data_IF_931269523490
#
_entry.id   IF_931269523490
#
_cell.length_a   1.000
_cell.length_b   1.000
_cell.length_c   1.000
_cell.angle_alpha   90.00
_cell.angle_beta   90.00
_cell.angle_gamma   90.00
#
_symmetry.space_group_name_H-M   'P 1'
#
loop_
_entity.id
_entity.type
_entity.pdbx_description
1 polymer ?
#
# COMPACT_ATOMS: atom_id res chain seq x y z
N UNK A 1 1.93 -10.96 -42.42
CA UNK A 1 0.94 -11.21 -41.87
C UNK A 1 2.14 -12.66 -40.61
N UNK A 2 2.11 -11.53 -39.63
CA UNK A 2 2.49 -12.27 -38.40
C UNK A 2 1.50 -13.22 -37.31
N UNK A 3 1.44 -14.08 -36.80
CA UNK A 3 0.28 -14.56 -35.88
C UNK A 3 -0.09 -13.32 -34.98
N UNK A 4 -0.91 -13.47 -34.71
CA UNK A 4 -1.43 -12.77 -33.24
C UNK A 4 -1.79 -13.70 -32.22
N UNK A 5 -0.62 -13.23 -31.57
CA UNK A 5 -0.41 -14.63 -30.06
C UNK A 5 -1.24 -13.87 -29.20
N UNK A 6 -2.30 -14.69 -29.13
CA UNK A 6 -3.28 -14.56 -28.08
C UNK A 6 -2.70 -14.47 -26.93
N UNK A 7 -2.60 -13.04 -26.36
CA UNK A 7 -1.84 -12.59 -25.15
C UNK A 7 -2.95 -12.76 -23.51
N UNK A 8 -2.14 -14.14 -23.50
CA UNK A 8 -2.86 -14.92 -22.17
C UNK A 8 -3.01 -13.63 -20.89
N UNK A 9 -4.20 -13.11 -20.40
CA UNK A 9 -3.92 -11.58 -20.15
C UNK A 9 -3.47 -11.76 -18.81
N UNK A 10 -2.40 -11.67 -18.50
CA UNK A 10 -1.61 -11.49 -17.19
C UNK A 10 -1.57 -10.54 -16.69
N UNK A 11 -1.44 -10.67 -15.16
CA UNK A 11 -1.35 -9.47 -14.89
C UNK A 11 -0.63 -8.03 -14.61
N UNK A 12 -1.25 -6.49 -14.35
CA UNK A 12 -0.65 -5.77 -14.81
C UNK A 12 -0.03 -5.18 -13.44
N UNK A 13 1.36 -5.58 -13.41
CA UNK A 13 2.25 -5.08 -12.25
C UNK A 13 2.85 -3.55 -12.86
N UNK A 14 2.57 -2.36 -11.36
CA UNK A 14 3.25 -1.38 -11.58
C UNK A 14 3.86 -1.21 -10.02
N UNK A 15 5.17 -0.42 -10.39
CA UNK A 15 5.79 -0.53 -9.32
C UNK A 15 6.50 0.94 -8.69
N UNK A 16 6.43 0.92 -7.30
CA UNK A 16 6.60 2.40 -6.58
C UNK A 16 7.26 2.64 -5.67
N UNK A 17 8.33 3.01 -4.85
CA UNK A 17 9.47 3.04 -4.13
C UNK A 17 8.98 4.30 -2.84
N UNK A 18 9.24 4.08 -1.73
CA UNK A 18 9.38 4.31 -0.88
C UNK A 18 10.13 4.11 0.20
N UNK A 19 11.33 5.53 0.55
CA UNK A 19 12.09 5.42 1.77
C UNK A 19 12.21 6.67 2.47
N UNK A 20 12.36 6.81 3.43
CA UNK A 20 12.03 8.27 4.59
C UNK A 20 13.50 8.73 4.31
N UNK A 21 14.28 8.28 3.52
CA UNK A 21 15.43 8.80 3.39
C UNK A 21 15.76 9.00 1.86
N UNK A 22 16.44 10.48 1.96
CA UNK A 22 16.65 11.19 0.58
C UNK A 22 18.13 10.58 -0.28
N UNK A 23 18.67 10.41 0.31
CA UNK A 23 20.59 10.16 0.46
C UNK A 23 20.97 9.33 -0.86
N UNK A 24 19.84 8.54 -1.59
CA UNK A 24 19.71 7.36 -2.44
C UNK A 24 19.40 8.22 -3.74
N UNK A 25 18.14 9.35 -3.55
CA UNK A 25 17.80 9.82 -4.87
C UNK A 25 19.08 10.54 -5.70
N UNK A 26 20.06 10.79 -5.89
CA UNK A 26 21.61 11.09 -6.73
C UNK A 26 21.81 9.82 -7.80
N UNK A 27 21.90 9.02 -7.16
CA UNK A 27 22.69 7.71 -7.58
C UNK A 27 21.42 7.40 -8.45
N UNK A 28 19.81 6.98 -7.99
CA UNK A 28 18.71 6.23 -8.49
C UNK A 28 18.60 7.42 -9.67
N UNK A 29 18.66 8.70 -9.43
CA UNK A 29 17.91 9.43 -10.33
C UNK A 29 19.01 9.75 -12.02
N UNK A 30 20.44 9.42 -11.50
CA UNK A 30 21.78 9.15 -12.04
C UNK A 30 21.38 7.90 -13.10
N UNK A 31 20.98 6.67 -12.57
CA UNK A 31 20.74 5.10 -13.45
C UNK A 31 19.35 5.54 -14.35
N UNK A 32 18.48 5.98 -13.60
CA UNK A 32 17.63 6.38 -14.40
C UNK A 32 17.67 7.27 -15.48
N UNK A 33 18.20 8.30 -15.59
CA UNK A 33 18.31 8.83 -16.82
C UNK A 33 19.77 8.06 -17.92
N UNK A 34 20.19 7.12 -17.46
CA UNK A 34 21.04 6.58 -18.15
C UNK A 34 20.62 4.96 -18.94
N UNK A 35 19.80 4.74 -17.81
CA UNK A 35 18.51 3.21 -18.53
C UNK A 35 17.32 3.90 -17.93
N UNK A 36 16.15 4.63 -18.31
CA UNK A 36 14.86 4.43 -17.63
C UNK A 36 14.34 2.73 -17.43
N UNK A 37 13.80 3.39 -16.19
CA UNK A 37 12.80 2.28 -15.93
C UNK A 37 11.47 2.05 -16.91
N UNK A 38 11.18 1.10 -17.08
CA UNK A 38 9.90 1.04 -18.17
C UNK A 38 8.17 1.52 -17.89
N UNK A 39 7.53 1.50 -18.51
CA UNK A 39 6.12 2.17 -17.99
C UNK A 39 5.28 2.01 -16.71
N UNK A 40 6.01 0.79 -16.51
CA UNK A 40 4.87 0.46 -15.26
C UNK A 40 5.45 0.87 -13.55
N UNK A 41 6.66 1.68 -14.07
CA UNK A 41 7.31 2.24 -12.66
C UNK A 41 6.32 3.72 -12.36
N UNK A 42 5.91 3.84 -11.48
CA UNK A 42 5.35 4.74 -11.36
C UNK A 42 5.43 5.57 -10.42
N UNK A 43 6.61 5.82 -9.87
CA UNK A 43 7.25 6.50 -8.92
C UNK A 43 8.01 6.28 -7.78
N UNK A 44 8.82 7.41 -7.07
CA UNK A 44 9.19 7.33 -5.23
C UNK A 44 8.99 8.49 -4.84
N UNK A 45 8.95 8.38 -3.66
CA UNK A 45 8.71 9.42 -2.58
C UNK A 45 9.51 9.10 -1.15
N UNK A 46 10.31 10.74 -0.79
CA UNK A 46 10.32 9.99 0.60
C UNK A 46 9.24 9.83 1.89
N UNK A 47 8.49 10.71 1.58
CA UNK A 47 6.61 10.86 2.21
C UNK A 47 5.73 9.36 1.91
N UNK A 48 5.78 8.84 2.88
CA UNK A 48 4.31 7.65 2.69
C UNK A 48 2.71 8.01 2.24
N UNK A 49 2.53 9.39 2.90
CA UNK A 49 1.19 9.61 2.05
C UNK A 49 1.35 10.14 1.22
N UNK A 50 2.24 10.89 0.31
CA UNK A 50 2.43 11.17 -1.00
C UNK A 50 2.44 10.23 -2.25
N UNK A 51 3.45 9.12 -2.21
CA UNK A 51 3.50 7.97 -2.64
C UNK A 51 2.11 7.20 -2.89
N UNK A 52 1.61 7.26 -1.72
CA UNK A 52 0.27 6.51 -1.60
C UNK A 52 -1.00 7.31 -2.38
N UNK A 53 -0.97 8.69 -2.45
CA UNK A 53 -1.46 10.04 -3.44
C UNK A 53 -1.62 9.75 -4.81
N UNK A 54 -0.09 9.53 -4.83
CA UNK A 54 0.40 9.00 -6.34
C UNK A 54 -0.41 7.85 -7.16
N UNK A 55 0.16 6.48 -6.23
CA UNK A 55 -0.49 5.20 -6.74
C UNK A 55 -2.26 5.52 -6.41
N UNK A 56 -2.79 6.10 -5.59
CA UNK A 56 -4.59 6.20 -5.97
C UNK A 56 -4.34 6.71 -7.17
N UNK A 57 -3.90 7.75 -7.76
CA UNK A 57 -3.83 9.05 -9.24
C UNK A 57 -3.74 7.71 -10.17
N UNK A 58 -2.78 7.62 -10.08
CA UNK A 58 -2.22 6.21 -11.12
C UNK A 58 -3.79 5.11 -11.20
N UNK A 59 -3.79 4.78 -10.56
CA UNK A 59 -5.47 3.51 -10.51
C UNK A 59 -6.02 4.26 -11.11
N UNK A 60 -6.79 5.43 -10.54
CA UNK A 60 -7.64 5.92 -11.27
C UNK A 60 -7.88 6.25 -12.91
N UNK A 61 -6.30 6.64 -13.55
CA UNK A 61 -6.32 6.85 -14.97
C UNK A 61 -6.40 5.50 -14.88
N UNK A 62 -5.80 4.40 -14.74
CA UNK A 62 -5.68 2.99 -15.18
C UNK A 62 -6.93 2.60 -15.58
N UNK A 63 -7.80 2.91 -14.26
CA UNK A 63 -9.58 2.11 -14.72
C UNK A 63 -10.06 2.77 -16.03
N UNK A 64 -9.77 4.36 -16.19
CA UNK A 64 -10.40 5.02 -17.07
C UNK A 64 -10.08 5.00 -18.35
N UNK A 65 -8.90 4.34 -18.18
CA UNK A 65 -8.27 4.10 -19.99
C UNK A 65 -7.86 2.78 -19.77
N UNK A 66 -8.68 1.55 -19.48
CA UNK A 66 -8.11 0.20 -19.63
C UNK A 66 -9.96 -0.13 -19.49
N UNK A 67 -10.54 -1.09 -20.31
CA UNK A 67 -11.27 -1.35 -20.07
C UNK A 67 -11.54 -2.55 -19.67
N UNK A 68 -10.32 -3.48 -19.14
CA UNK A 68 -10.00 -4.52 -18.19
C UNK A 68 -9.53 -4.15 -17.17
N UNK A 69 -10.37 -3.50 -16.52
CA UNK A 69 -10.51 -2.85 -15.02
C UNK A 69 -9.40 -3.41 -14.52
N UNK A 70 -9.64 -5.05 -13.98
CA UNK A 70 -9.34 -5.76 -12.80
C UNK A 70 -8.38 -6.75 -12.82
N UNK A 71 -6.94 -6.27 -13.35
CA UNK A 71 -5.80 -7.43 -13.62
C UNK A 71 -4.56 -6.21 -13.45
N UNK A 72 -4.65 -4.93 -12.54
CA UNK A 72 -3.69 -4.17 -12.29
C UNK A 72 -3.47 -4.63 -10.61
N UNK A 73 -1.74 -4.70 -10.17
CA UNK A 73 -1.56 -4.81 -9.01
C UNK A 73 -0.58 -3.99 -8.83
N UNK A 74 -0.42 -3.22 -7.79
CA UNK A 74 0.62 -2.45 -7.18
C UNK A 74 1.45 -2.97 -6.17
N UNK A 75 2.99 -2.74 -6.55
CA UNK A 75 4.01 -3.13 -5.33
C UNK A 75 4.52 -2.05 -4.65
N UNK A 76 4.08 -1.69 -3.72
CA UNK A 76 5.18 -0.76 -2.89
C UNK A 76 6.72 -1.45 -2.23
N UNK A 77 7.76 -0.75 -2.99
CA UNK A 77 9.02 -1.65 -2.44
C UNK A 77 9.78 -0.39 -2.13
N UNK A 78 10.29 -0.91 -0.63
CA UNK A 78 11.52 -0.44 0.68
C UNK A 78 12.45 -0.81 0.68
N UNK A 79 13.32 -0.33 -0.19
CA UNK A 79 14.73 -0.21 0.05
C UNK A 79 15.39 0.54 0.62
N UNK A 80 15.70 -0.66 2.19
CA UNK A 80 16.44 -0.14 2.80
C UNK A 80 18.05 -1.55 3.34
N UNK A 81 18.73 -0.61 4.13
CA UNK A 81 19.70 -0.92 4.65
C UNK A 81 19.87 -1.19 5.87
N UNK A 82 18.92 -0.67 6.73
CA UNK A 82 18.78 0.00 8.29
C UNK A 82 17.66 -0.25 8.64
N UNK A 83 17.17 -0.45 10.23
CA UNK A 83 15.29 -0.83 10.50
C UNK A 83 14.65 0.20 10.05
N UNK A 84 13.68 0.14 9.61
CA UNK A 84 12.20 1.24 9.70
C UNK A 84 11.20 0.88 10.22
N UNK A 85 11.10 1.60 11.22
CA UNK A 85 9.76 1.25 12.02
C UNK A 85 8.92 2.52 12.32
N UNK A 86 7.51 1.99 11.66
CA UNK A 86 6.69 2.74 11.55
C UNK A 86 5.44 2.58 12.37
N UNK A 87 5.77 3.45 13.56
CA UNK A 87 4.96 2.76 14.79
C UNK A 87 3.04 2.96 14.82
N UNK A 88 3.27 4.56 13.76
CA UNK A 88 2.19 4.76 13.48
C UNK A 88 1.18 4.42 12.82
N UNK A 89 -0.37 4.08 13.38
CA UNK A 89 -1.24 2.94 12.66
C UNK A 89 -1.48 3.33 11.10
N UNK A 90 -1.65 2.78 10.57
CA UNK A 90 -1.58 2.86 9.15
C UNK A 90 -3.03 1.91 8.05
N UNK A 91 -3.91 2.59 8.02
CA UNK A 91 -4.79 2.12 6.93
C UNK A 91 -4.34 2.75 5.39
N UNK A 92 -4.59 1.31 4.85
CA UNK A 92 -4.22 1.72 2.79
C UNK A 92 -5.80 2.18 2.20
N UNK A 93 -5.73 3.04 1.69
CA UNK A 93 -6.67 3.26 1.26
C UNK A 93 -7.40 1.70 0.32
N UNK A 94 -8.64 1.35 -0.30
CA UNK A 94 -9.27 0.48 -1.23
C UNK A 94 -8.77 0.66 -2.70
N UNK A 95 -8.38 1.78 -2.63
CA UNK A 95 -8.64 1.99 -4.23
C UNK A 95 -6.89 1.74 -4.26
N UNK A 96 -6.33 1.11 -3.30
CA UNK A 96 -4.51 0.83 -3.57
C UNK A 96 -4.66 -0.61 -3.43
N UNK A 97 -5.75 -1.46 -3.56
CA UNK A 97 -5.53 -2.86 -3.80
C UNK A 97 -5.74 -3.81 -5.17
N UNK A 98 -5.42 -4.56 -5.52
CA UNK A 98 -4.72 -5.30 -5.11
C UNK A 98 -3.16 -4.60 -4.82
N UNK A 99 -2.31 -4.90 -3.29
CA UNK A 99 -1.50 -3.96 -3.09
C UNK A 99 -0.24 -5.28 -2.25
N UNK A 100 1.02 -4.82 -2.71
CA UNK A 100 1.66 -5.95 -2.21
C UNK A 100 3.01 -4.78 -1.82
N UNK A 101 3.47 -5.06 -0.31
CA UNK A 101 4.21 -4.21 0.20
C UNK A 101 5.80 -4.84 0.41
N UNK A 102 6.54 -4.47 -0.05
CA UNK A 102 7.94 -5.41 -0.02
C UNK A 102 9.15 -4.66 0.72
N UNK A 103 9.42 -5.18 1.66
CA UNK A 103 10.83 -4.58 2.44
C UNK A 103 12.02 -5.52 2.28
N UNK A 104 13.09 -5.08 3.01
CA UNK A 104 14.39 -5.81 3.23
C UNK A 104 14.61 -6.53 4.04
N UNK A 105 15.19 -8.18 3.28
CA UNK A 105 15.43 -8.65 4.86
C UNK A 105 17.13 -8.76 4.72
N UNK A 106 17.54 -8.93 6.18
CA UNK A 106 18.76 -9.22 6.08
C UNK A 106 18.67 -10.34 7.54
N UNK A 107 19.52 -11.34 6.95
CA UNK A 107 19.86 -12.79 7.59
C UNK A 107 18.78 -13.27 8.32
N UNK A 108 17.31 -12.86 7.93
CA UNK A 108 16.44 -13.08 8.11
C UNK A 108 15.60 -13.03 9.02
N UNK A 109 16.07 -11.40 9.02
CA UNK A 109 15.28 -9.94 10.30
C UNK A 109 15.31 -9.39 9.22
N UNK A 110 13.90 -9.20 9.38
CA UNK A 110 13.32 -8.15 8.27
C UNK A 110 13.65 -6.60 8.55
N UNK A 111 13.54 -5.91 7.70
CA UNK A 111 14.24 -4.42 8.22
C UNK A 111 13.27 -3.23 8.12
N UNK A 112 11.81 -3.39 8.07
CA UNK A 112 10.70 -2.68 7.71
C UNK A 112 9.48 -3.42 8.66
N UNK A 113 9.08 -2.15 9.47
CA UNK A 113 7.82 -2.70 10.84
C UNK A 113 6.95 -2.13 10.16
N UNK A 114 5.87 -2.04 9.93
CA UNK A 114 4.26 -1.07 9.95
C UNK A 114 3.83 -1.49 11.01
N UNK A 115 2.71 -0.45 11.79
CA UNK A 115 1.90 -0.74 12.82
C UNK A 115 0.45 -0.62 11.54
N UNK A 116 -0.07 -1.85 11.03
CA UNK A 116 -1.08 -2.03 10.16
C UNK A 116 -2.17 -2.61 10.67
N UNK A 117 -3.27 -1.36 10.81
CA UNK A 117 -4.87 -1.75 11.76
C UNK A 117 -5.18 -2.19 10.16
N UNK A 118 -6.10 -3.61 10.41
CA UNK A 118 -6.97 -4.04 9.92
C UNK A 118 -8.12 -3.98 10.30
N UNK A 119 -9.09 -3.92 9.14
CA UNK A 119 -10.53 -3.93 9.55
C UNK A 119 -10.78 -5.15 8.71
N UNK A 120 -11.68 -5.81 9.32
CA UNK A 120 -12.48 -7.12 8.78
C UNK A 120 -12.88 -6.96 7.09
N UNK A 121 -13.34 -5.43 6.81
CA UNK A 121 -14.24 -5.34 5.89
C UNK A 121 -13.48 -4.82 5.06
N UNK A 122 -11.87 -4.45 4.45
CA UNK A 122 -11.10 -4.25 3.87
C UNK A 122 -10.16 -5.11 3.04
N UNK A 123 -9.79 -5.34 2.25
CA UNK A 123 -8.62 -5.66 2.29
C UNK A 123 -7.14 -5.64 2.11
N UNK A 124 -6.51 -6.76 2.92
CA UNK A 124 -5.05 -6.40 3.12
C UNK A 124 -4.11 -6.73 2.45
N UNK A 125 -3.12 -5.78 2.92
CA UNK A 125 -1.67 -5.94 2.04
C UNK A 125 -0.83 -7.00 1.66
N UNK A 126 -0.64 -7.84 0.60
CA UNK A 126 0.80 -9.12 0.34
C UNK A 126 1.73 -7.87 1.16
N UNK A 127 2.34 -8.82 2.00
CA UNK A 127 3.40 -8.32 2.75
C UNK A 127 4.71 -9.49 2.44
N UNK A 128 5.78 -9.27 2.38
CA UNK A 128 6.83 -9.59 1.85
C UNK A 128 8.30 -8.98 2.50
N UNK A 129 8.46 -9.68 3.43
CA UNK A 129 10.07 -8.91 4.35
C UNK A 129 9.48 -7.75 4.93
N UNK A 130 8.08 -7.84 5.42
CA UNK A 130 7.39 -6.88 6.31
C UNK A 130 7.26 -7.35 7.66
N UNK A 131 7.85 -6.95 8.80
CA UNK A 131 7.24 -7.19 10.31
C UNK A 131 5.92 -6.09 10.21
N UNK A 132 5.02 -6.78 11.35
CA UNK A 132 3.88 -6.43 11.63
C UNK A 132 3.74 -6.24 13.12
N UNK A 133 3.87 -4.80 13.33
CA UNK A 133 3.66 -4.70 14.75
C UNK A 133 2.65 -4.94 15.75
N UNK A 134 3.10 -5.50 17.31
CA UNK A 134 2.19 -6.36 17.53
C UNK A 134 1.23 -4.65 17.87
N UNK A 135 -0.46 -5.53 17.78
CA UNK A 135 -1.36 -4.30 18.28
C UNK A 135 -1.32 -3.96 19.83
N UNK A 136 -0.51 -3.34 20.52
CA UNK A 136 -1.39 -3.08 21.69
C UNK A 136 -2.54 -3.51 22.42
N UNK A 137 -2.20 -4.71 22.94
CA UNK A 137 -3.42 -5.04 23.87
C UNK A 137 -2.95 -4.43 25.38
N UNK A 138 -4.47 -2.95 25.01
CA UNK A 138 -4.20 -2.24 25.97
C UNK A 138 -4.99 -3.23 27.33
N UNK A 139 -4.33 -3.11 28.11
CA UNK A 139 -4.52 -4.01 29.46
C UNK A 139 -5.26 -2.79 30.29
N UNK A 140 -6.55 -2.54 29.80
CA UNK A 140 -6.98 -1.43 30.71
C UNK A 140 -8.33 -2.51 30.67
N UNK A 141 -8.91 -3.39 31.73
CA UNK A 141 -9.96 -4.07 31.86
C UNK A 141 -10.88 -4.26 31.02
N UNK A 142 -11.07 -5.60 30.56
CA UNK A 142 -11.85 -6.02 29.48
C UNK A 142 -13.32 -6.12 30.39
N UNK A 143 -14.17 -5.11 29.45
CA UNK A 143 -15.77 -5.73 29.65
C UNK A 143 -16.94 -4.78 29.27
N UNK A 144 -16.55 -3.17 28.82
CA UNK A 144 -17.37 -2.26 28.52
C UNK A 144 -17.29 -1.80 27.22
N UNK A 145 -15.81 -1.43 25.99
CA UNK A 145 -16.14 -1.18 25.36
C UNK A 145 -16.72 -1.62 23.96
N UNK A 146 -16.62 -2.78 23.92
CA UNK A 146 -17.29 -3.59 22.86
C UNK A 146 -18.52 -3.27 22.30
N UNK A 147 -19.32 -2.79 24.06
CA UNK A 147 -20.75 -2.19 23.53
C UNK A 147 -21.37 -1.23 23.08
N UNK A 148 -20.04 0.44 23.49
CA UNK A 148 -20.25 1.60 23.41
C UNK A 148 -19.84 1.72 21.66
N UNK A 149 -18.59 0.83 20.93
CA UNK A 149 -18.70 0.98 19.44
C UNK A 149 -20.06 0.20 18.79
N UNK A 150 -20.80 -0.83 19.34
CA UNK A 150 -21.57 -1.48 18.34
C UNK A 150 -23.03 -0.39 18.90
N UNK A 151 -22.92 0.52 19.50
CA UNK A 151 -24.16 1.25 20.50
C UNK A 151 -24.19 2.70 19.33
N UNK A 152 -22.45 2.88 18.98
CA UNK A 152 -22.33 3.91 18.41
C UNK A 152 -22.35 3.38 16.77
N UNK A 153 -22.39 2.31 16.37
CA UNK A 153 -22.48 1.73 14.57
C UNK A 153 -24.19 2.00 14.57
N UNK A 154 -24.49 1.92 15.39
CA UNK A 154 -26.40 1.56 15.70
C UNK A 154 -26.77 2.96 15.94
N UNK A 155 -26.48 3.79 16.30
CA UNK A 155 -26.78 5.09 16.46
C UNK A 155 -26.25 5.82 15.07
N UNK A 156 -25.37 5.95 14.50
CA UNK A 156 -24.94 6.61 13.30
C UNK A 156 -25.80 6.07 12.06
N UNK A 157 -26.08 4.49 12.03
CA UNK A 157 -27.13 3.82 11.19
C UNK A 157 -29.17 4.54 11.05
N UNK A 158 -29.11 5.25 12.27
CA UNK A 158 -30.61 5.55 12.35
C UNK A 158 -30.24 7.15 12.48
N UNK A 159 -29.30 7.97 12.22
CA UNK A 159 -29.06 9.20 11.70
C UNK A 159 -29.56 10.14 10.08
N UNK A 160 -30.79 10.25 10.18
CA UNK A 160 -31.17 10.79 8.64
C UNK A 160 -30.66 11.23 7.52
N UNK A 161 -29.61 11.62 7.86
CA UNK A 161 -28.74 12.40 6.66
C UNK A 161 -26.75 12.15 7.25
N UNK A 162 -26.62 11.18 6.78
CA UNK A 162 -24.79 10.85 6.37
C UNK A 162 -24.39 10.77 5.18
N UNK A 163 -24.85 12.13 4.47
CA UNK A 163 -24.14 11.78 2.72
C UNK A 163 -22.36 12.98 2.98
N UNK A 164 -21.70 11.97 2.33
CA UNK A 164 -19.96 12.27 2.18
C UNK A 164 -18.86 12.31 3.34
N UNK A 165 -17.78 11.84 3.35
CA UNK A 165 -17.11 11.51 1.95
C UNK A 165 -16.22 10.45 2.30
#
# INVERSE_FOLDING_TARGET
MAPAEGRTKGESHFFYVWNPDSDWYPDFEGRQREDPLGPNFGGYHHDLATICVRMRADRRALIATTEDNNNVVFHLIIPTYYPIVVDTPIIFAAELFPLTIIGSRHRGTDLVWFNLTGRSRFPSPQLEFIGVLPLEKNNHNSCDAGKEFDELDEKIRQLPNFNIF
#
